data_IF_565237115341
#
_entry.id   IF_565237115341
#
_cell.length_a   1.000
_cell.length_b   1.000
_cell.length_c   1.000
_cell.angle_alpha   90.00
_cell.angle_beta   90.00
_cell.angle_gamma   90.00
#
_symmetry.space_group_name_H-M   'P 1'
#
loop_
_entity.id
_entity.type
_entity.pdbx_description
1 polymer ?
#
# COMPACT_ATOMS: atom_id res chain seq x y z
N UNK A 1 -0.40 -25.17 -12.61
CA UNK A 1 -0.33 -23.39 -11.94
C UNK A 1 0.84 -23.18 -12.68
N UNK A 2 0.95 -22.30 -13.02
CA UNK A 2 2.14 -21.50 -14.34
C UNK A 2 2.60 -20.16 -13.54
N UNK A 3 3.54 -20.55 -12.45
CA UNK A 3 4.23 -19.74 -11.93
C UNK A 3 4.75 -18.15 -12.96
N UNK A 4 4.83 -18.32 -14.16
CA UNK A 4 5.30 -17.37 -15.21
C UNK A 4 4.27 -16.47 -15.96
N UNK A 5 2.66 -16.89 -15.36
CA UNK A 5 1.81 -15.82 -15.90
C UNK A 5 1.58 -15.27 -14.58
N UNK A 6 1.88 -15.77 -13.01
CA UNK A 6 1.27 -14.65 -11.87
C UNK A 6 2.70 -13.60 -11.89
N UNK A 7 3.68 -14.07 -12.97
CA UNK A 7 5.05 -13.20 -12.43
C UNK A 7 4.45 -12.01 -13.96
N UNK A 8 4.10 -12.39 -15.28
CA UNK A 8 4.11 -11.60 -15.85
C UNK A 8 2.52 -10.55 -15.84
N UNK A 9 1.55 -11.17 -14.90
CA UNK A 9 0.15 -10.61 -14.83
C UNK A 9 0.97 -9.57 -13.95
N UNK A 10 1.41 -9.65 -12.64
CA UNK A 10 1.50 -8.65 -11.76
C UNK A 10 2.43 -7.87 -12.05
N UNK A 11 3.79 -7.32 -13.19
CA UNK A 11 4.61 -6.45 -13.74
C UNK A 11 3.82 -5.00 -13.73
N UNK A 12 3.19 -4.95 -14.56
CA UNK A 12 2.87 -4.07 -14.83
C UNK A 12 1.41 -3.63 -13.66
N UNK A 13 1.19 -3.98 -13.09
CA UNK A 13 -0.13 -3.67 -11.71
C UNK A 13 1.35 -3.19 -10.48
N UNK A 14 1.81 -3.85 -9.98
CA UNK A 14 3.10 -3.17 -9.37
C UNK A 14 3.43 -1.80 -10.10
N UNK A 15 4.16 -1.53 -11.15
CA UNK A 15 4.29 -0.46 -11.73
C UNK A 15 3.48 0.74 -10.89
N UNK A 16 2.10 0.83 -11.83
CA UNK A 16 1.15 1.40 -11.63
C UNK A 16 0.60 1.88 -10.04
N UNK A 17 0.98 0.91 -9.32
CA UNK A 17 0.57 0.98 -8.26
C UNK A 17 1.88 1.47 -7.48
N UNK A 18 3.18 1.53 -8.05
CA UNK A 18 3.93 2.64 -7.33
C UNK A 18 3.97 4.34 -7.35
N UNK A 19 3.42 4.00 -8.70
CA UNK A 19 3.23 5.26 -9.86
C UNK A 19 1.72 6.43 -8.73
N UNK A 20 0.68 5.44 -8.44
CA UNK A 20 -0.15 5.62 -8.02
C UNK A 20 -0.27 5.99 -6.25
N UNK A 21 0.76 5.62 -5.26
CA UNK A 21 0.89 5.54 -4.18
C UNK A 21 1.56 6.54 -4.16
N UNK A 22 2.82 6.65 -5.13
CA UNK A 22 3.87 8.48 -5.31
C UNK A 22 2.45 9.48 -5.31
N UNK A 23 2.15 9.61 -6.47
CA UNK A 23 1.39 10.96 -6.40
C UNK A 23 0.44 11.13 -5.28
N UNK A 24 -0.60 10.00 -4.69
CA UNK A 24 -1.29 10.25 -3.46
C UNK A 24 -0.57 10.82 -2.37
N UNK A 25 1.11 10.24 -2.23
CA UNK A 25 1.74 10.84 -1.17
C UNK A 25 2.06 12.24 -0.96
N UNK A 26 2.62 12.81 -2.82
CA UNK A 26 2.76 14.13 -3.18
C UNK A 26 1.62 14.88 -2.53
N UNK A 27 0.40 14.69 -2.97
CA UNK A 27 -0.98 15.16 -3.00
C UNK A 27 -1.26 15.32 -0.97
N UNK A 28 -1.19 14.20 -0.79
CA UNK A 28 -0.88 14.40 0.94
C UNK A 28 -0.02 15.47 1.24
N UNK A 29 1.35 15.66 0.92
CA UNK A 29 2.44 16.23 1.74
C UNK A 29 2.08 17.71 0.81
N UNK A 30 1.78 17.86 0.04
CA UNK A 30 1.40 19.48 -0.55
C UNK A 30 0.03 19.88 0.27
N UNK A 31 -1.15 18.95 0.32
CA UNK A 31 -2.19 19.18 1.08
C UNK A 31 -1.58 19.96 2.11
N UNK A 32 -0.94 19.01 3.32
CA UNK A 32 -0.32 19.46 4.68
C UNK A 32 0.32 20.48 4.90
N UNK A 33 1.68 20.66 4.25
CA UNK A 33 2.01 21.84 3.89
C UNK A 33 1.54 23.13 3.64
N UNK A 34 0.46 23.34 2.59
CA UNK A 34 -0.26 24.42 2.46
C UNK A 34 -1.25 24.40 3.26
N UNK A 35 -1.85 23.64 3.76
CA UNK A 35 -3.23 24.04 4.66
C UNK A 35 -3.01 24.06 6.27
N UNK A 36 -1.90 23.98 6.60
CA UNK A 36 -1.17 24.01 8.08
C UNK A 36 -1.38 25.40 9.05
N UNK A 37 -0.82 26.50 7.12
CA UNK A 37 -1.29 28.40 7.56
C UNK A 37 -2.40 28.87 7.28
N UNK A 38 -3.64 27.93 6.85
CA UNK A 38 -4.48 28.82 6.52
C UNK A 38 -6.17 27.78 7.29
N UNK A 39 -6.03 26.80 7.18
CA UNK A 39 -7.60 26.17 8.13
C UNK A 39 -7.57 25.14 8.76
N UNK A 40 -8.82 25.46 9.50
CA UNK A 40 -9.22 25.22 10.73
C UNK A 40 -8.73 23.30 10.76
N UNK A 41 -8.80 22.66 12.13
CA UNK A 41 -8.12 21.18 12.14
C UNK A 41 -9.18 20.20 11.47
N UNK A 42 -10.27 20.55 11.90
CA UNK A 42 -11.34 19.73 11.47
C UNK A 42 -11.76 19.82 10.02
N UNK A 43 -11.08 20.76 9.09
CA UNK A 43 -10.83 20.89 7.36
C UNK A 43 -9.81 19.93 7.01
N UNK A 44 -8.76 20.20 7.67
CA UNK A 44 -7.72 18.77 7.60
C UNK A 44 -8.25 17.51 7.68
N UNK A 45 -8.57 17.49 8.71
CA UNK A 45 -8.65 15.89 9.24
C UNK A 45 -9.92 15.33 7.80
N UNK A 46 -11.20 15.82 7.58
CA UNK A 46 -12.13 15.72 6.60
C UNK A 46 -10.81 15.62 5.14
N UNK A 47 -10.19 16.10 4.76
CA UNK A 47 -9.43 16.26 3.55
C UNK A 47 -8.50 14.70 3.62
N UNK A 48 -8.06 14.51 5.01
CA UNK A 48 -7.15 13.44 5.01
C UNK A 48 -7.85 12.18 5.12
N UNK A 49 -9.21 12.34 5.61
CA UNK A 49 -9.93 10.87 5.35
C UNK A 49 -10.79 10.78 4.06
N UNK A 50 -10.84 11.97 2.98
CA UNK A 50 -11.03 11.90 1.72
C UNK A 50 -9.86 10.96 0.68
N UNK A 51 -8.55 11.34 1.36
CA UNK A 51 -7.38 10.79 0.90
C UNK A 51 -6.88 9.35 0.97
N UNK A 52 -7.18 9.11 2.36
CA UNK A 52 -7.56 7.95 3.01
C UNK A 52 -8.50 6.93 1.84
N UNK A 53 -9.70 7.31 1.73
CA UNK A 53 -10.91 6.64 1.09
C UNK A 53 -10.54 6.59 -0.25
N UNK A 54 -10.28 8.08 -0.86
CA UNK A 54 -9.11 7.55 -2.50
C UNK A 54 -8.11 7.01 -2.47
N UNK A 55 -7.33 6.35 -1.33
CA UNK A 55 -6.00 5.61 -1.61
C UNK A 55 -6.51 4.42 -1.69
N UNK A 56 -7.77 3.68 -0.68
CA UNK A 56 -8.32 2.35 -0.71
C UNK A 56 -9.09 1.95 -1.94
N UNK A 57 -9.28 3.03 -2.65
CA UNK A 57 -10.51 2.65 -3.97
C UNK A 57 -9.64 2.45 -5.02
N UNK A 58 -8.46 3.75 -4.88
CA UNK A 58 -7.58 3.16 -6.38
C UNK A 58 -6.80 1.85 -6.30
N UNK A 59 -6.23 1.63 -5.22
CA UNK A 59 -5.18 0.28 -4.48
C UNK A 59 -6.88 -1.07 -4.91
N UNK A 60 -8.08 -0.55 -4.28
CA UNK A 60 -8.62 -1.78 -4.99
C UNK A 60 -8.96 -2.08 -6.34
N UNK A 61 -9.03 -0.90 -7.11
CA UNK A 61 -9.26 -0.95 -8.70
C UNK A 61 -8.14 -1.67 -9.15
N UNK A 62 -6.47 -1.03 -9.04
CA UNK A 62 -5.39 -1.52 -9.30
C UNK A 62 -5.68 -3.17 -9.34
N UNK A 63 -5.85 -3.58 -8.01
CA UNK A 63 -5.92 -5.00 -7.69
C UNK A 63 -7.02 -5.40 -8.50
N UNK A 64 -8.18 -5.55 -8.38
CA UNK A 64 -9.33 -5.68 -9.16
C UNK A 64 -8.99 -5.79 -11.11
N UNK A 65 -8.24 -5.00 -11.28
CA UNK A 65 -7.55 -5.09 -12.17
C UNK A 65 -6.65 -6.44 -13.23
N UNK A 66 -5.93 -6.22 -11.82
CA UNK A 66 -4.87 -7.25 -12.04
C UNK A 66 -5.48 -8.81 -12.04
N UNK A 67 -6.62 -8.90 -11.21
CA UNK A 67 -6.82 -10.31 -11.27
C UNK A 67 -7.97 -10.41 -12.91
N UNK A 68 -8.39 -9.29 -13.15
CA UNK A 68 -9.23 -9.29 -14.36
C UNK A 68 -7.93 -9.76 -15.79
N UNK A 69 -6.98 -8.24 -15.76
CA UNK A 69 -6.05 -8.69 -16.78
C UNK A 69 -4.90 -10.20 -16.63
N UNK A 70 -5.04 -10.64 -15.53
CA UNK A 70 -4.12 -12.18 -15.49
C UNK A 70 -5.90 -13.06 -16.55
N UNK A 71 -6.94 -12.74 -15.93
CA UNK A 71 -7.67 -14.27 -16.75
C UNK A 71 -7.97 -13.50 -17.96
N UNK A 72 -7.79 -12.56 -18.72
CA UNK A 72 -8.41 -12.58 -20.17
C UNK A 72 -6.98 -12.38 -20.98
N UNK A 73 -5.63 -11.94 -20.56
CA UNK A 73 -4.76 -11.84 -21.16
C UNK A 73 -3.46 -12.88 -20.94
N UNK A 74 -3.60 -13.69 -19.93
CA UNK A 74 -2.48 -14.82 -19.68
C UNK A 74 -3.10 -16.41 -19.41
N UNK A 75 -4.94 -16.21 -19.43
CA UNK A 75 -5.66 -17.28 -19.64
C UNK A 75 -5.81 -18.09 -18.14
N UNK A 76 -4.99 -17.02 -16.99
CA UNK A 76 -4.95 -17.62 -15.58
C UNK A 76 -6.52 -17.86 -15.03
N UNK A 77 -6.19 -18.92 -14.32
CA UNK A 77 -7.73 -19.90 -13.73
C UNK A 77 -7.58 -18.44 -12.38
N UNK A 78 -9.03 -18.76 -11.54
CA UNK A 78 -9.36 -17.98 -10.90
C UNK A 78 -8.46 -17.81 -9.60
N UNK A 79 -8.00 -19.47 -9.75
CA UNK A 79 -6.71 -19.29 -8.55
C UNK A 79 -5.20 -18.88 -8.41
N UNK A 80 -4.64 -18.43 -9.98
CA UNK A 80 -3.66 -17.98 -10.40
C UNK A 80 -3.97 -16.45 -10.45
N UNK A 81 -5.13 -16.13 -10.83
CA UNK A 81 -5.72 -14.64 -10.62
C UNK A 81 -5.59 -14.33 -9.46
N UNK A 82 -5.86 -14.96 -8.17
CA UNK A 82 -6.01 -14.59 -6.96
C UNK A 82 -4.22 -14.44 -6.35
N UNK A 83 -4.03 -15.29 -6.79
CA UNK A 83 -2.22 -15.36 -6.63
C UNK A 83 -1.44 -13.95 -6.63
N UNK A 84 -2.07 -14.07 -8.37
CA UNK A 84 -1.36 -12.71 -9.07
C UNK A 84 -1.46 -11.21 -7.83
N UNK A 85 -2.66 -11.15 -7.85
CA UNK A 85 -3.45 -10.34 -7.17
C UNK A 85 -2.94 -9.66 -5.40
N UNK A 86 -2.76 -11.09 -4.78
CA UNK A 86 -2.21 -11.19 -3.63
C UNK A 86 -0.54 -10.81 -3.70
N UNK A 87 -0.03 -12.02 -4.82
CA UNK A 87 1.16 -10.93 -5.08
C UNK A 87 2.08 -9.50 -5.58
N UNK A 88 1.16 -9.01 -6.33
CA UNK A 88 0.78 -7.72 -6.48
C UNK A 88 0.82 -7.24 -5.64
N UNK A 89 -0.11 -6.95 -4.08
CA UNK A 89 -0.40 -6.25 -3.26
C UNK A 89 1.09 -6.82 -2.16
N UNK A 90 1.52 -7.82 -2.06
CA UNK A 90 2.83 -8.30 -1.24
C UNK A 90 3.78 -7.66 -1.59
N UNK A 91 3.97 -7.47 -2.86
CA UNK A 91 5.47 -6.78 -3.22
C UNK A 91 5.05 -5.13 -3.23
N UNK A 92 4.04 -4.30 -3.87
CA UNK A 92 4.11 -2.96 -2.99
C UNK A 92 4.18 -3.19 -2.08
N UNK A 93 3.39 -3.70 -0.79
CA UNK A 93 3.50 -3.40 0.00
C UNK A 93 4.41 -3.32 1.12
N UNK A 94 5.24 -4.41 0.61
CA UNK A 94 6.88 -4.74 1.11
C UNK A 94 7.86 -3.76 0.85
N UNK A 95 7.78 -3.31 -0.50
CA UNK A 95 8.22 -2.02 -0.91
C UNK A 95 8.31 -0.34 0.07
N UNK A 96 6.74 -0.96 0.24
CA UNK A 96 6.08 0.78 0.81
C UNK A 96 6.89 0.73 2.36
N UNK A 97 6.82 -0.66 2.98
CA UNK A 97 7.15 -0.86 3.93
C UNK A 97 8.57 -0.32 4.70
N UNK A 98 9.54 -0.77 3.99
CA UNK A 98 10.78 -0.49 3.43
C UNK A 98 11.66 1.02 3.17
N UNK A 99 10.65 1.71 2.34
CA UNK A 99 10.62 3.31 2.14
C UNK A 99 9.83 3.58 3.64
N UNK A 100 9.17 3.67 4.09
CA UNK A 100 8.90 4.13 4.83
C UNK A 100 9.94 4.03 6.28
N UNK A 101 9.76 2.60 6.48
CA UNK A 101 11.17 2.59 7.65
C UNK A 101 12.61 3.46 7.39
N UNK A 102 12.82 3.65 5.94
CA UNK A 102 14.16 4.15 5.94
C UNK A 102 13.90 5.62 5.82
N UNK A 103 12.54 6.28 5.61
CA UNK A 103 11.84 7.82 6.03
C UNK A 103 11.77 7.86 7.44
N UNK A 104 11.16 6.62 8.49
CA UNK A 104 11.05 7.01 9.74
C UNK A 104 12.38 6.71 10.19
N UNK A 105 13.36 6.28 10.11
CA UNK A 105 14.73 6.00 10.50
C UNK A 105 15.48 7.38 9.89
N UNK A 106 15.76 7.65 8.96
CA UNK A 106 16.19 9.38 8.40
C UNK A 106 15.93 10.23 9.30
N UNK A 107 14.00 10.52 9.74
CA UNK A 107 13.74 11.65 10.52
C UNK A 107 13.92 10.97 11.82
N UNK A 108 13.87 10.06 12.33
CA UNK A 108 14.31 9.47 13.46
C UNK A 108 15.94 9.93 13.60
N UNK A 109 16.65 9.89 12.64
CA UNK A 109 18.23 9.77 13.02
C UNK A 109 18.73 11.46 13.28
N UNK A 110 17.95 12.24 12.33
CA UNK A 110 18.03 13.88 12.70
C UNK A 110 17.80 14.19 13.48
N UNK A 111 16.78 13.45 14.56
CA UNK A 111 16.45 14.34 16.20
C UNK A 111 17.72 13.94 17.03
N UNK A 112 18.81 12.59 16.74
CA UNK A 112 19.36 12.66 17.43
C UNK A 112 20.50 12.85 17.41
N UNK A 113 20.86 13.87 16.07
CA UNK A 113 21.73 14.93 15.49
C UNK A 113 21.61 16.41 15.84
N UNK A 114 20.79 16.87 16.91
CA UNK A 114 20.20 17.99 16.98
C UNK A 114 20.11 17.87 18.52
N UNK A 115 20.00 17.83 19.79
CA UNK A 115 20.25 17.75 21.07
C UNK A 115 19.75 16.46 22.10
N UNK A 116 21.26 17.04 22.78
CA UNK A 116 21.23 16.32 24.56
C UNK A 116 21.01 15.00 24.70
N UNK A 117 22.02 14.59 25.53
CA UNK A 117 22.25 13.11 26.05
C UNK A 117 20.93 13.01 26.82
N UNK A 118 19.92 13.78 27.77
CA UNK A 118 19.43 12.92 28.52
C UNK A 118 17.68 12.32 28.42
N UNK A 119 17.98 12.89 27.17
CA UNK A 119 16.43 12.03 26.18
C UNK A 119 16.57 10.93 25.17
N UNK A 120 17.58 10.53 25.13
CA UNK A 120 17.81 9.04 24.24
C UNK A 120 17.07 7.70 24.15
N UNK A 121 17.08 7.78 25.55
CA UNK A 121 16.26 6.06 26.17
C UNK A 121 14.93 6.68 25.80
N UNK A 122 14.50 7.81 26.16
CA UNK A 122 12.96 7.41 25.86
C UNK A 122 12.60 7.97 24.80
N UNK A 123 13.19 8.77 23.31
CA UNK A 123 13.16 8.92 22.33
C UNK A 123 13.59 7.23 21.48
N UNK A 124 14.39 6.81 21.94
CA UNK A 124 14.54 5.44 21.24
C UNK A 124 13.10 4.17 21.78
N UNK A 125 12.83 4.15 23.09
CA UNK A 125 11.87 3.51 23.52
C UNK A 125 10.90 3.92 22.76
N UNK A 126 10.23 5.40 22.51
CA UNK A 126 8.79 5.25 21.81
C UNK A 126 9.18 4.97 20.69
N UNK A 127 10.31 5.45 19.69
CA UNK A 127 10.91 4.93 18.74
C UNK A 127 10.34 3.54 18.09
N UNK A 128 11.33 2.77 19.27
CA UNK A 128 10.51 1.21 19.48
C UNK A 128 9.28 0.38 19.64
N UNK A 129 8.85 0.98 19.98
CA UNK A 129 6.78 1.23 20.19
C UNK A 129 6.51 1.74 19.45
N UNK A 130 6.51 2.70 18.48
CA UNK A 130 6.04 3.36 17.49
C UNK A 130 6.22 2.32 16.25
N UNK A 131 7.53 2.03 16.03
CA UNK A 131 7.92 0.69 14.77
C UNK A 131 7.13 -0.81 15.33
N UNK A 132 7.14 -0.88 16.29
CA UNK A 132 6.78 -2.14 17.48
C UNK A 132 5.00 -2.25 17.10
N UNK A 133 4.60 -1.47 17.18
CA UNK A 133 2.50 -1.03 17.22
C UNK A 133 2.27 -1.08 15.61
N UNK A 134 3.58 -0.28 14.97
CA UNK A 134 3.44 0.21 13.42
C UNK A 134 3.16 -1.49 12.84
N UNK A 135 4.33 -2.10 12.84
CA UNK A 135 4.59 -3.48 12.35
C UNK A 135 3.89 -4.60 12.81
N UNK A 136 2.97 -4.55 14.14
CA UNK A 136 1.91 -5.60 14.78
C UNK A 136 0.50 -5.00 13.69
N UNK A 137 0.48 -3.84 13.74
CA UNK A 137 -0.82 -3.14 12.60
C UNK A 137 -0.70 -3.39 11.53
N UNK A 138 0.45 -3.42 10.77
CA UNK A 138 0.86 -3.92 9.57
C UNK A 138 0.88 -4.85 9.29
N UNK A 139 1.51 -6.15 9.87
CA UNK A 139 1.44 -7.53 10.01
C UNK A 139 -0.07 -8.04 10.07
N UNK A 140 -1.33 -7.49 10.89
CA UNK A 140 -2.35 -7.57 10.81
C UNK A 140 -3.40 -7.15 9.08
N UNK A 141 -2.81 -6.11 9.31
CA UNK A 141 -3.37 -5.11 7.76
C UNK A 141 -2.67 -6.11 6.45
N UNK A 142 -1.49 -6.40 6.79
CA UNK A 142 -0.79 -7.14 5.40
C UNK A 142 -1.71 -8.67 5.42
N UNK A 143 -2.13 -9.65 6.45
CA UNK A 143 -2.97 -10.86 6.48
C UNK A 143 -4.19 -10.43 5.84
N UNK A 144 -5.00 -9.44 6.53
CA UNK A 144 -6.03 -9.02 5.94
C UNK A 144 -6.33 -8.47 4.51
N UNK A 145 -5.48 -7.69 4.26
CA UNK A 145 -4.83 -7.10 2.75
C UNK A 145 -5.06 -8.25 1.70
N UNK A 146 -4.08 -8.95 2.19
CA UNK A 146 -3.98 -9.98 1.29
C UNK A 146 -5.31 -11.57 1.09
N UNK A 147 -6.13 -11.50 2.15
CA UNK A 147 -7.18 -12.46 2.08
C UNK A 147 -8.05 -11.62 1.08
N UNK A 148 -8.11 -10.38 1.21
CA UNK A 148 -9.51 -9.45 0.34
C UNK A 148 -8.71 -9.67 -0.50
N UNK A 149 -7.15 -9.42 -1.45
CA UNK A 149 -6.66 -9.25 -2.34
C UNK A 149 -6.80 -10.70 -3.69
N UNK A 150 -6.74 -12.12 -2.61
CA UNK A 150 -7.14 -13.47 -3.08
C UNK A 150 -8.63 -13.23 -3.31
N UNK A 151 -9.26 -12.84 -2.87
CA UNK A 151 -10.70 -12.80 -2.88
C UNK A 151 -10.76 -11.73 -4.23
N UNK A 152 -10.88 -10.78 -4.22
CA UNK A 152 -10.89 -9.39 -5.76
C UNK A 152 -10.66 -10.10 -6.60
N UNK A 153 -9.46 -10.42 -6.46
CA UNK A 153 -8.30 -11.39 -7.79
C UNK A 153 -8.60 -12.38 -8.21
N UNK A 154 -9.23 -13.39 -7.57
CA UNK A 154 -9.88 -14.33 -7.90
C UNK A 154 -11.26 -14.18 -9.00
N UNK A 155 -11.94 -13.38 -8.17
CA UNK A 155 -13.32 -13.08 -8.71
C UNK A 155 -13.40 -12.50 -9.90
N UNK A 156 -12.42 -11.34 -10.08
CA UNK A 156 -12.07 -10.73 -11.31
C UNK A 156 -11.58 -11.60 -12.73
N UNK A 157 -10.46 -12.78 -12.10
CA UNK A 157 -9.98 -13.64 -12.97
C UNK A 157 -11.02 -14.44 -13.25
N UNK A 158 -11.80 -15.11 -12.51
CA UNK A 158 -12.62 -16.00 -13.19
C UNK A 158 -14.09 -15.35 -13.97
N UNK A 159 -14.49 -14.03 -13.03
CA UNK A 159 -15.51 -13.43 -14.21
C UNK A 159 -14.66 -12.88 -15.93
N UNK A 160 -13.21 -12.82 -15.76
CA UNK A 160 -12.55 -12.43 -17.23
C UNK A 160 -12.62 -13.49 -18.26
N UNK A 161 -12.76 -15.04 -17.69
CA UNK A 161 -12.70 -16.14 -18.11
C UNK A 161 -13.72 -16.49 -18.76
N UNK A 162 -14.72 -15.99 -18.36
CA UNK A 162 -16.00 -16.30 -18.60
C UNK A 162 -16.12 -15.92 -19.89
N UNK A 163 -15.86 -16.91 -21.65
CA UNK A 163 -17.01 -16.31 -22.71
C UNK A 163 -18.17 -16.03 -22.62
N UNK A 164 -18.48 -15.02 -22.80
CA UNK A 164 -19.91 -14.86 -22.96
C UNK A 164 -20.49 -15.07 -24.65
N UNK A 165 -20.89 -16.44 -24.18
CA UNK A 165 -21.49 -16.98 -25.23
C UNK A 165 -23.12 -16.43 -25.93
#
# INVERSE_FOLDING_TARGET
MDFKKIIDGSKLPIVIAFVFNIALFAILYLTSSYLSKSLDSTIILILMLINYGLSYLGNFLIYAYTGYRSGKKFGATALEGALTTAFTFFVVCTIYTIISTLVTLVTFGSLFSNNTEASLPFFATMGIISLGTSLVYYSMTLVAGLIVNLVIGGLCAYWASRKWY
#
